data_IF_953594801278
#
_entry.id   IF_953594801278
#
_cell.length_a   1.000
_cell.length_b   1.000
_cell.length_c   1.000
_cell.angle_alpha   90.00
_cell.angle_beta   90.00
_cell.angle_gamma   90.00
#
_symmetry.space_group_name_H-M   'P 1'
#
loop_
_entity.id
_entity.type
_entity.pdbx_description
1 polymer ?
#
# COMPACT_ATOMS: atom_id res chain seq x y z
N UNK A 1 -2.93 4.37 13.60
CA UNK A 1 -1.98 4.27 12.64
C UNK A 1 -1.91 4.74 11.31
N UNK A 2 -1.84 6.04 10.80
CA UNK A 2 -1.56 6.62 9.17
C UNK A 2 -0.82 5.51 8.42
N UNK A 3 -1.38 5.82 7.27
CA UNK A 3 0.06 5.02 5.90
C UNK A 3 1.12 5.37 5.95
N UNK A 4 1.30 6.51 5.65
CA UNK A 4 3.04 6.41 6.27
C UNK A 4 3.88 6.27 7.50
N UNK A 5 3.14 6.16 8.84
CA UNK A 5 3.99 5.34 9.56
C UNK A 5 4.23 3.95 9.64
N UNK A 6 3.36 2.91 8.22
CA UNK A 6 3.50 2.19 8.25
C UNK A 6 4.58 2.01 7.50
N UNK A 7 5.12 2.70 6.37
CA UNK A 7 6.14 3.04 5.42
C UNK A 7 7.42 3.31 5.97
N UNK A 8 7.27 4.00 7.24
CA UNK A 8 8.63 3.85 8.08
C UNK A 8 9.08 2.63 8.49
N UNK A 9 8.42 1.51 8.70
CA UNK A 9 9.17 0.48 9.01
C UNK A 9 9.11 -0.60 7.91
N UNK A 10 8.29 -0.29 6.80
CA UNK A 10 8.75 -1.27 6.10
C UNK A 10 9.88 -0.40 4.97
N UNK A 11 10.91 -1.84 4.76
CA UNK A 11 11.96 -0.99 3.25
C UNK A 11 11.58 -1.28 2.26
N UNK A 12 11.54 -0.02 1.01
CA UNK A 12 11.09 0.01 -0.08
C UNK A 12 12.23 0.13 -0.86
N UNK A 13 13.22 -0.02 -0.29
CA UNK A 13 14.40 0.17 -1.31
C UNK A 13 15.13 -1.28 -1.78
N UNK A 14 14.36 -2.27 -1.26
CA UNK A 14 15.44 -3.35 -1.83
C UNK A 14 14.08 -4.76 -2.24
N UNK A 15 12.65 -4.14 -1.21
CA UNK A 15 11.62 -4.90 -1.44
C UNK A 15 10.60 -3.55 -2.26
N UNK A 16 9.88 -4.62 -3.34
CA UNK A 16 9.23 -3.79 -4.06
C UNK A 16 7.60 -4.49 -4.33
N UNK A 17 6.74 -5.03 -3.49
CA UNK A 17 5.43 -5.76 -3.12
C UNK A 17 4.56 -4.24 -4.30
N UNK A 18 3.33 -5.36 -4.39
CA UNK A 18 1.98 -4.58 -4.95
C UNK A 18 1.75 -4.15 -4.01
N UNK A 19 1.57 -2.37 -3.91
CA UNK A 19 0.49 -1.61 -2.73
C UNK A 19 -0.87 -1.80 -3.23
N UNK A 20 -1.81 -2.85 -2.32
CA UNK A 20 -3.42 -2.48 -2.85
C UNK A 20 -3.61 -1.54 -1.58
N UNK A 21 -4.76 0.00 -2.38
CA UNK A 21 -5.15 0.83 -0.61
C UNK A 21 -6.56 0.50 -1.09
N UNK A 22 -7.35 -0.35 0.05
CA UNK A 22 -8.85 -0.22 -0.36
C UNK A 22 -9.28 0.66 0.73
N UNK A 23 -9.71 1.89 0.33
CA UNK A 23 -10.26 3.09 0.76
C UNK A 23 -12.27 3.14 0.94
N UNK A 24 -12.27 2.93 2.28
CA UNK A 24 -13.58 2.88 2.82
C UNK A 24 -13.98 4.07 2.69
N UNK A 25 -13.82 5.51 3.13
CA UNK A 25 -14.05 6.33 2.99
C UNK A 25 -14.56 7.08 1.90
N UNK A 26 -14.01 6.25 0.38
CA UNK A 26 -14.77 6.52 -1.32
C UNK A 26 -15.17 4.90 -1.62
N UNK A 27 -16.42 4.71 -0.97
CA UNK A 27 -17.19 3.44 -1.37
C UNK A 27 -16.33 2.20 -1.30
N UNK A 28 -15.26 1.93 -0.57
CA UNK A 28 -14.46 1.21 -0.75
C UNK A 28 -13.83 0.81 -2.13
N UNK A 29 -13.36 1.73 -2.98
CA UNK A 29 -12.36 1.63 -4.34
C UNK A 29 -11.30 1.28 -3.69
N UNK A 30 -10.78 0.60 -4.84
CA UNK A 30 -9.31 -0.28 -4.78
C UNK A 30 -8.38 0.34 -5.80
N UNK A 31 -6.94 0.73 -4.95
CA UNK A 31 -5.98 1.15 -6.04
C UNK A 31 -5.15 0.47 -5.76
N UNK A 32 -4.06 -0.25 -6.83
CA UNK A 32 -3.43 -1.22 -6.92
C UNK A 32 -2.13 0.04 -7.34
N UNK A 33 -0.81 -0.08 -6.64
CA UNK A 33 0.44 0.41 -7.01
C UNK A 33 1.44 -0.75 -7.30
N UNK A 34 2.08 -0.33 -8.77
CA UNK A 34 3.20 -1.62 -8.91
C UNK A 34 4.64 -0.92 -9.69
N UNK A 35 5.30 -1.77 -9.09
CA UNK A 35 6.97 -1.73 -9.41
C UNK A 35 7.15 -1.35 -10.91
N UNK A 36 6.71 -2.58 -12.00
CA UNK A 36 6.73 -2.47 -12.86
C UNK A 36 6.41 -1.21 -14.03
N UNK A 37 5.21 -1.01 -13.43
CA UNK A 37 4.02 -0.45 -13.95
C UNK A 37 4.03 1.33 -13.63
N UNK A 38 4.79 1.86 -12.79
CA UNK A 38 4.74 2.84 -11.75
C UNK A 38 6.45 3.46 -11.74
N UNK A 39 7.32 2.91 -12.13
CA UNK A 39 8.36 2.96 -11.62
C UNK A 39 8.87 2.61 -10.40
N UNK A 40 10.17 2.89 -10.26
CA UNK A 40 10.70 3.50 -8.70
C UNK A 40 10.40 4.43 -8.03
N UNK A 41 9.38 5.03 -8.51
CA UNK A 41 8.39 6.19 -7.51
C UNK A 41 6.86 5.76 -7.21
N UNK A 42 6.58 4.59 -7.40
CA UNK A 42 5.20 4.34 -7.08
C UNK A 42 4.52 4.13 -5.89
N UNK A 43 5.97 3.88 -4.57
CA UNK A 43 5.68 4.18 -3.29
C UNK A 43 5.06 5.82 -2.91
N UNK A 44 5.99 6.29 -3.67
CA UNK A 44 6.07 8.35 -3.30
C UNK A 44 4.57 8.53 -4.03
N UNK A 45 4.36 7.99 -5.19
CA UNK A 45 3.09 8.43 -5.44
C UNK A 45 1.56 7.60 -4.44
N UNK A 46 2.09 6.39 -4.28
CA UNK A 46 1.17 6.15 -3.26
C UNK A 46 0.92 6.78 -2.14
N UNK A 47 2.21 7.42 -1.32
CA UNK A 47 1.92 8.09 -0.43
C UNK A 47 1.42 9.45 -0.32
N UNK A 48 1.81 10.34 -1.49
CA UNK A 48 1.09 11.62 -1.94
C UNK A 48 -0.35 11.80 -1.53
N UNK A 49 -0.79 10.36 -2.34
CA UNK A 49 -2.39 9.95 -1.90
C UNK A 49 -2.71 9.96 -0.89
N UNK A 50 -2.13 9.24 -0.05
CA UNK A 50 -2.94 8.58 0.74
C UNK A 50 -2.05 8.34 1.99
N UNK A 51 -1.14 8.87 2.53
CA UNK A 51 0.29 9.45 3.31
C UNK A 51 -0.72 9.69 5.03
N UNK A 52 -1.76 10.45 4.78
CA UNK A 52 -2.17 10.80 5.86
C UNK A 52 -3.27 10.16 6.74
N UNK A 53 -3.87 9.46 5.52
CA UNK A 53 -4.99 8.48 5.81
C UNK A 53 -4.48 7.35 7.21
N UNK A 54 -6.13 6.94 7.76
CA UNK A 54 -5.66 6.16 9.04
C UNK A 54 -6.00 5.30 8.79
N UNK A 55 -5.14 3.85 9.16
CA UNK A 55 -5.58 2.44 8.93
C UNK A 55 -6.46 1.81 9.73
N UNK A 56 -7.57 0.91 9.30
CA UNK A 56 -8.36 0.91 9.83
C UNK A 56 -7.88 -0.39 11.03
N UNK A 57 -8.26 -0.84 12.02
CA UNK A 57 -7.84 -1.64 13.06
C UNK A 57 -8.13 -2.84 12.19
N UNK A 58 -6.92 -3.84 12.12
CA UNK A 58 -6.28 -5.26 11.55
C UNK A 58 -6.19 -4.89 9.94
N UNK A 59 -6.50 -3.24 9.43
CA UNK A 59 -6.29 -2.99 7.85
C UNK A 59 -5.09 -3.64 7.26
N UNK A 60 -4.02 -4.33 7.93
CA UNK A 60 -2.69 -5.15 6.96
C UNK A 60 -2.55 -6.20 6.74
N UNK A 61 -2.56 -6.71 5.47
CA UNK A 61 -2.65 -7.57 4.68
C UNK A 61 -1.21 -7.72 4.74
N UNK A 62 -0.35 -8.63 4.29
CA UNK A 62 1.43 -8.71 3.59
C UNK A 62 1.25 -10.23 3.43
N UNK A 63 1.51 -10.78 2.26
CA UNK A 63 1.81 -11.73 1.60
C UNK A 63 2.25 -12.34 0.26
N UNK A 64 2.55 -13.30 -0.27
CA UNK A 64 2.99 -13.44 -1.85
C UNK A 64 1.98 -14.07 -2.47
N UNK A 65 1.57 -13.59 -3.49
CA UNK A 65 0.35 -14.52 -4.82
C UNK A 65 1.06 -15.83 -4.74
N UNK A 66 -0.15 -16.60 -5.89
CA UNK A 66 0.58 -17.84 -6.62
C UNK A 66 1.27 -17.37 -7.71
N UNK A 67 1.61 -16.19 -8.13
CA UNK A 67 2.68 -16.31 -9.29
C UNK A 67 4.34 -15.59 -8.19
N UNK A 68 4.24 -16.09 -7.23
CA UNK A 68 5.42 -15.40 -6.59
C UNK A 68 5.96 -13.86 -6.66
N UNK A 69 4.59 -12.65 -6.19
CA UNK A 69 4.52 -11.86 -5.89
C UNK A 69 4.27 -11.14 -4.69
N UNK A 70 5.26 -10.43 -3.99
CA UNK A 70 4.83 -9.86 -2.92
C UNK A 70 3.88 -8.44 -2.90
N UNK A 71 2.86 -8.46 -1.91
CA UNK A 71 1.82 -7.41 -1.98
C UNK A 71 1.52 -6.98 -0.52
N UNK A 72 1.05 -5.70 -0.63
CA UNK A 72 0.83 -5.16 1.26
C UNK A 72 -0.62 -4.42 0.34
N UNK A 73 -1.86 -5.42 1.21
CA UNK A 73 -2.79 -4.45 1.02
C UNK A 73 -3.46 -3.99 1.99
N UNK A 74 -3.57 -2.48 2.32
CA UNK A 74 -4.32 -1.65 3.11
C UNK A 74 -5.21 -0.84 3.04
N UNK A 75 -6.30 -1.13 3.84
CA UNK A 75 -7.69 -0.74 4.48
C UNK A 75 -7.31 0.46 5.21
N UNK A 76 -7.79 1.77 4.85
CA UNK A 76 -8.02 3.05 5.26
C UNK A 76 -9.41 3.78 4.98
N UNK A 77 -9.44 4.21 6.53
CA UNK A 77 -10.74 5.17 6.78
C UNK A 77 -10.93 6.43 5.80
#
# INVERSE_FOLDING_TARGET
MKVKDLFKVVDTRYFYPDITIVDDANLRSVKTFKYPQDGKTYVDRMLNQFEDRTIVQYGVDFGTDENGIDYIIIEVE
#
